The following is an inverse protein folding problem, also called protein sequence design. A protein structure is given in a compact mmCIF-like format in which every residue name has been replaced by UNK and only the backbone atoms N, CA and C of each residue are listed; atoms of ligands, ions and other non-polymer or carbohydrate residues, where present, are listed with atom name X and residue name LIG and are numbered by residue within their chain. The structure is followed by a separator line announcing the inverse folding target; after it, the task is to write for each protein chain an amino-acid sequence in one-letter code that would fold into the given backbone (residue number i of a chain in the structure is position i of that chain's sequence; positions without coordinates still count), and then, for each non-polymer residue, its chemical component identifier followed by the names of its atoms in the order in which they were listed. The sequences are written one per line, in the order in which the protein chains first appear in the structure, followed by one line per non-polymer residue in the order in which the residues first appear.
data_IF_393117947023
#
_entry.id   IF_393117947023
#
_cell.length_a   1.000
_cell.length_b   1.000
_cell.length_c   1.000
_cell.angle_alpha   90.00
_cell.angle_beta   90.00
_cell.angle_gamma   90.00
#
_symmetry.space_group_name_H-M   'P 1'
#
loop_
_entity.id
_entity.type
_entity.pdbx_description
1 polymer ?
#
# COMPACT_ATOMS: atom_id res chain seq x y z
N UNK A 1 2.98 9.28 -21.72
CA UNK A 1 2.34 7.80 -21.25
C UNK A 1 3.37 6.62 -21.57
N UNK A 2 4.83 7.53 -22.15
CA UNK A 2 5.42 6.47 -22.93
C UNK A 2 6.80 5.60 -21.72
N UNK A 3 6.58 5.76 -21.04
CA UNK A 3 7.25 5.62 -20.15
C UNK A 3 7.12 3.72 -19.13
N UNK A 4 5.91 4.18 -18.68
CA UNK A 4 5.44 2.84 -18.21
C UNK A 4 5.46 1.42 -18.42
N UNK A 5 5.47 1.40 -19.63
CA UNK A 5 5.67 0.34 -20.27
C UNK A 5 6.78 -0.51 -20.66
N UNK A 6 8.04 0.18 -20.14
CA UNK A 6 9.87 0.37 -20.19
C UNK A 6 9.93 -0.30 -18.72
N UNK A 7 9.32 -0.15 -17.38
CA UNK A 7 9.61 -0.50 -16.27
C UNK A 7 8.78 -1.61 -15.73
N UNK A 8 7.41 -1.79 -16.12
CA UNK A 8 6.34 -2.91 -15.57
C UNK A 8 5.92 -2.24 -14.34
N UNK A 9 6.21 -0.93 -13.90
CA UNK A 9 5.35 -0.36 -12.79
C UNK A 9 4.41 0.24 -13.41
N UNK A 10 2.86 0.82 -12.44
CA UNK A 10 2.23 1.52 -12.80
C UNK A 10 2.00 2.57 -11.77
N UNK A 11 2.65 2.68 -10.73
CA UNK A 11 2.55 3.15 -9.60
C UNK A 11 3.50 3.68 -9.59
N UNK A 12 3.98 5.17 -9.39
CA UNK A 12 5.44 5.92 -8.69
C UNK A 12 4.70 6.99 -7.86
N UNK A 13 4.06 7.16 -6.15
CA UNK A 13 3.87 8.32 -5.65
C UNK A 13 4.73 8.41 -4.13
N UNK A 14 4.53 10.07 -3.68
CA UNK A 14 5.08 10.52 -2.39
C UNK A 14 3.81 10.82 -1.53
N UNK A 15 4.24 10.65 -0.57
CA UNK A 15 3.38 10.93 0.91
C UNK A 15 4.16 11.62 2.11
N UNK A 16 3.25 12.16 2.69
CA UNK A 16 4.03 12.51 4.03
C UNK A 16 3.71 11.54 5.39
N UNK A 17 4.85 10.66 5.67
CA UNK A 17 4.22 9.76 6.73
C UNK A 17 4.11 10.58 8.25
N UNK A 18 3.27 9.81 9.10
CA UNK A 18 3.24 10.33 10.13
C UNK A 18 4.68 10.02 11.24
N UNK A 19 4.89 11.43 11.48
CA UNK A 19 5.70 11.67 12.37
C UNK A 19 5.43 11.51 13.94
N UNK A 20 5.97 10.22 14.66
CA UNK A 20 5.90 10.17 16.15
C UNK A 20 6.13 11.52 17.19
N UNK A 21 4.89 12.12 17.41
CA UNK A 21 4.49 12.77 18.57
C UNK A 21 4.08 14.32 17.84
N UNK A 22 3.61 14.51 16.22
CA UNK A 22 2.65 15.62 15.73
C UNK A 22 1.26 15.50 16.15
N UNK A 23 0.46 16.13 16.62
CA UNK A 23 -0.58 16.16 15.91
C UNK A 23 -1.15 16.86 15.09
N UNK A 24 -1.67 15.52 14.24
CA UNK A 24 -1.53 16.39 12.26
C UNK A 24 -2.69 16.82 12.16
N UNK A 25 -2.94 17.97 11.99
CA UNK A 25 -3.97 19.10 11.96
C UNK A 25 -3.65 19.82 10.37
N UNK A 26 -4.25 18.97 9.23
CA UNK A 26 -4.30 19.54 7.87
C UNK A 26 -4.13 18.68 6.57
N UNK A 27 -5.38 18.63 5.95
CA UNK A 27 -5.32 18.08 4.38
C UNK A 27 -5.71 16.45 4.05
N UNK A 28 -6.79 16.15 4.31
CA UNK A 28 -7.11 14.87 3.57
C UNK A 28 -6.22 14.66 2.01
N UNK A 29 -5.36 13.34 2.28
CA UNK A 29 -4.83 13.12 0.96
C UNK A 29 -5.82 12.49 0.19
N UNK A 30 -6.29 13.48 -0.58
CA UNK A 30 -7.33 12.68 -1.42
C UNK A 30 -6.82 11.83 -2.71
N UNK A 31 -6.73 10.56 -2.80
CA UNK A 31 -6.34 9.79 -3.95
C UNK A 31 -5.30 8.60 -3.52
N UNK A 32 -5.38 7.96 -2.69
CA UNK A 32 -4.91 6.24 -3.14
C UNK A 32 -6.16 5.83 -2.75
N UNK A 33 -6.50 5.22 -4.04
CA UNK A 33 -7.77 4.46 -4.82
C UNK A 33 -7.91 3.36 -4.44
N UNK A 34 -6.26 2.65 -4.12
CA UNK A 34 -6.10 1.16 -3.32
C UNK A 34 -5.68 1.28 -2.00
N UNK A 35 -5.98 2.25 -1.24
CA UNK A 35 -6.15 2.06 0.36
C UNK A 35 -6.91 0.96 1.05
N UNK A 36 -6.44 0.04 0.80
CA UNK A 36 -7.11 -1.06 1.58
C UNK A 36 -8.03 -0.60 2.58
N UNK A 37 -9.36 -0.54 2.29
CA UNK A 37 -10.51 -0.08 3.70
C UNK A 37 -10.48 -0.79 4.79
N UNK A 38 -9.32 -1.88 5.26
CA UNK A 38 -9.62 -2.11 6.39
C UNK A 38 -8.54 -1.78 7.26
N UNK A 39 -7.70 -0.99 7.13
CA UNK A 39 -6.49 -0.09 8.12
C UNK A 39 -5.83 -1.06 8.50
N UNK A 40 -5.22 -2.23 8.12
CA UNK A 40 -4.45 -3.46 8.52
C UNK A 40 -3.03 -3.36 7.63
N UNK A 41 -2.41 -1.99 8.45
CA UNK A 41 -1.12 -1.73 7.80
C UNK A 41 -0.63 -0.81 8.67
N UNK A 42 -0.93 -0.68 10.17
CA UNK A 42 0.15 0.27 10.64
C UNK A 42 1.71 0.48 10.89
N UNK A 43 1.98 0.60 9.72
CA UNK A 43 3.29 1.05 9.20
C UNK A 43 3.85 2.32 9.31
N UNK A 44 4.61 2.22 10.84
CA UNK A 44 5.12 3.66 10.96
C UNK A 44 6.35 4.06 10.34
N UNK A 45 6.04 4.40 9.06
CA UNK A 45 7.14 5.02 8.14
C UNK A 45 7.09 6.22 8.34
N UNK A 46 8.33 7.04 8.75
CA UNK A 46 8.62 8.24 9.47
C UNK A 46 9.02 8.92 8.24
N UNK A 47 8.25 10.37 7.88
CA UNK A 47 8.96 11.26 7.41
C UNK A 47 8.16 10.89 5.94
N UNK A 48 9.26 11.68 4.48
CA UNK A 48 8.67 11.07 3.26
C UNK A 48 8.67 9.87 3.06
N UNK A 49 7.64 9.26 2.14
CA UNK A 49 7.34 7.66 1.63
C UNK A 49 6.79 8.13 0.63
N UNK A 50 8.19 6.94 -0.41
CA UNK A 50 7.92 6.88 -1.81
C UNK A 50 6.86 5.18 -1.55
N UNK A 51 6.44 5.29 -2.51
CA UNK A 51 5.67 4.14 -3.43
C UNK A 51 5.73 3.98 -4.55
N UNK A 52 5.94 2.37 -4.43
CA UNK A 52 6.42 2.04 -6.23
C UNK A 52 5.36 0.70 -6.28
N UNK A 53 4.10 0.71 -7.00
CA UNK A 53 3.01 -0.30 -7.07
C UNK A 53 3.46 -0.61 -8.96
N UNK A 54 2.78 -2.38 -8.69
CA UNK A 54 3.03 -2.69 -10.00
C UNK A 54 1.49 -3.78 -9.97
N UNK A 55 0.73 -3.57 -10.99
CA UNK A 55 0.07 -4.56 -11.34
C UNK A 55 0.11 -5.76 -12.28
N UNK A 56 0.75 -7.09 -11.59
CA UNK A 56 1.07 -8.03 -12.17
C UNK A 56 -0.17 -9.03 -12.72
N UNK A 57 -1.33 -8.56 -12.50
CA UNK A 57 -2.49 -9.37 -12.93
C UNK A 57 -4.32 -8.03 -12.77
N UNK A 58 -5.23 -8.70 -13.27
CA UNK A 58 -6.41 -7.83 -12.73
C UNK A 58 -6.44 -8.15 -11.91
N UNK A 59 -6.10 -9.43 -10.95
CA UNK A 59 -6.52 -9.61 -9.88
C UNK A 59 -5.14 -9.48 -8.90
N UNK A 60 -3.93 -9.50 -8.89
CA UNK A 60 -2.66 -9.05 -8.38
C UNK A 60 -2.17 -7.58 -8.38
N UNK A 61 -1.80 -7.14 -7.17
CA UNK A 61 -1.44 -6.17 -7.76
C UNK A 61 0.00 -5.71 -6.14
N UNK A 62 0.94 -5.55 -6.46
CA UNK A 62 2.36 -5.48 -5.57
C UNK A 62 2.59 -4.34 -5.56
N UNK A 63 2.81 -3.72 -4.10
CA UNK A 63 3.17 -2.31 -3.23
C UNK A 63 4.68 -2.64 -2.62
N UNK A 64 5.46 -1.86 -2.99
CA UNK A 64 6.61 -1.24 -1.98
C UNK A 64 6.44 -0.15 -1.33
N UNK A 65 6.61 -0.05 -0.52
CA UNK A 65 6.98 1.31 0.42
C UNK A 65 7.96 1.66 1.28
N UNK A 66 8.65 2.84 1.00
CA UNK A 66 10.36 3.00 2.12
C UNK A 66 9.81 4.62 2.02
N UNK A 67 10.46 4.75 3.42
CA UNK A 67 11.33 5.96 3.90
C UNK A 67 11.83 6.38 2.91
N UNK A 68 11.73 7.70 2.52
CA UNK A 68 12.85 8.23 1.68
C UNK A 68 14.12 9.25 2.47
N UNK A 69 13.52 9.87 3.52
CA UNK A 69 14.26 10.54 4.52
C UNK A 69 14.64 9.86 5.40
N UNK A 70 14.24 8.52 5.92
CA UNK A 70 13.76 8.15 6.50
C UNK A 70 15.23 6.68 6.84
N UNK A 71 15.97 6.02 7.62
CA UNK A 71 16.60 4.75 7.39
C UNK A 71 16.15 3.03 7.52
N UNK A 72 14.30 3.90 7.64
CA UNK A 72 13.81 2.62 7.92
C UNK A 72 13.87 1.42 7.05
N UNK A 73 13.32 0.29 7.45
CA UNK A 73 13.19 -0.45 6.08
C UNK A 73 12.00 -0.63 5.62
N UNK A 74 12.02 -1.05 4.05
CA UNK A 74 10.94 -0.63 3.23
C UNK A 74 9.42 -2.47 3.40
N UNK A 75 8.57 -1.88 3.23
CA UNK A 75 7.25 -2.90 3.65
C UNK A 75 6.76 -3.01 2.25
N UNK A 76 7.22 -4.31 1.92
CA UNK A 76 6.09 -5.06 0.73
C UNK A 76 4.84 -5.41 0.48
N UNK A 77 3.84 -4.90 0.21
CA UNK A 77 2.43 -5.33 0.25
C UNK A 77 2.13 -6.28 -1.21
N UNK A 78 1.33 -7.37 -1.40
CA UNK A 78 0.88 -8.19 -2.23
C UNK A 78 -0.72 -8.24 -2.04
N UNK A 79 -1.39 -7.89 -2.87
CA UNK A 79 -3.04 -8.17 -2.74
C UNK A 79 -3.55 -8.77 -3.66
N UNK A 80 -4.14 -10.25 -3.37
CA UNK A 80 -4.54 -11.13 -4.28
C UNK A 80 -5.96 -11.03 -4.30
N UNK A 81 -7.33 -10.91 -5.24
CA UNK A 81 -8.12 -11.32 -5.21
C UNK A 81 -8.19 -12.69 -5.40
N UNK A 82 -8.76 -13.76 -4.67
CA UNK A 82 -8.76 -15.31 -4.85
C UNK A 82 -10.00 -15.83 -5.32
N UNK A 83 -11.16 -14.48 -5.31
CA UNK A 83 -13.07 -14.64 -5.68
C UNK A 83 -13.01 -13.38 -5.84
N UNK A 84 -14.08 -12.88 -6.53
CA UNK A 84 -14.70 -11.43 -6.40
C UNK A 84 -15.06 -10.66 -4.88
N UNK A 85 -15.43 -12.12 -3.66
CA UNK A 85 -15.65 -11.80 -2.63
C UNK A 85 -14.39 -12.10 -1.47
N UNK A 86 -13.10 -12.87 -1.99
CA UNK A 86 -12.16 -13.00 -0.83
C UNK A 86 -11.14 -12.57 -1.66
N UNK A 87 -10.26 -11.64 -0.56
CA UNK A 87 -8.89 -11.21 -0.76
C UNK A 87 -8.01 -11.56 0.03
N UNK A 88 -6.62 -12.02 -0.26
CA UNK A 88 -5.69 -12.07 0.63
C UNK A 88 -4.96 -11.31 0.22
N UNK A 89 -4.24 -10.82 1.57
CA UNK A 89 -3.48 -9.55 1.81
C UNK A 89 -1.71 -10.08 2.44
N UNK A 90 -0.93 -10.04 1.59
CA UNK A 90 0.75 -10.72 2.48
C UNK A 90 1.22 -8.93 2.64
N UNK A 91 2.09 -9.05 4.16
CA UNK A 91 2.64 -8.02 4.39
C UNK A 91 4.33 -8.55 4.64
N UNK A 92 5.11 -8.01 3.84
CA UNK A 92 6.48 -8.24 4.45
C UNK A 92 7.21 -6.92 4.67
N UNK A 93 8.37 -6.68 6.03
CA UNK A 93 8.92 -5.55 6.09
C UNK A 93 9.92 -5.83 7.49
N UNK A 94 9.89 -5.03 8.49
CA UNK A 94 10.04 -5.31 9.91
C UNK A 94 8.77 -6.64 10.42
N UNK A 95 7.85 -6.25 10.28
CA UNK A 95 6.83 -7.14 10.60
C UNK A 95 6.12 -8.13 9.65
N UNK A 96 5.79 -9.10 9.16
CA UNK A 96 5.45 -10.13 8.11
C UNK A 96 4.09 -10.40 9.03
N UNK A 97 2.78 -10.88 7.80
CA UNK A 97 1.77 -10.69 8.46
C UNK A 97 1.17 -11.38 7.03
N UNK A 98 0.32 -12.05 7.40
CA UNK A 98 -0.99 -12.56 6.38
C UNK A 98 -2.26 -12.06 6.58
N UNK A 99 -3.22 -11.47 5.94
CA UNK A 99 -4.39 -11.03 6.58
C UNK A 99 -5.85 -12.02 5.18
N UNK A 100 -6.29 -12.48 5.71
CA UNK A 100 -7.89 -12.88 4.80
C UNK A 100 -9.76 -11.78 5.18
N UNK A 101 -9.86 -11.54 4.15
CA UNK A 101 -10.65 -11.06 3.71
C UNK A 101 -11.88 -11.45 2.83
N UNK A 102 -12.94 -11.62 3.62
CA UNK A 102 -14.58 -12.21 3.28
C UNK A 102 -15.27 -11.16 2.88
N UNK A 103 -16.21 -10.87 1.58
CA UNK A 103 -17.35 -9.85 1.97
C UNK A 103 -18.52 -10.48 1.69
N UNK A 104 -19.47 -10.37 2.73
CA UNK A 104 -20.69 -10.81 2.45
C UNK A 104 -21.43 -9.61 2.12
N UNK A 105 -22.58 -9.94 0.88
CA UNK A 105 -23.59 -8.99 0.50
C UNK A 105 -25.10 -9.56 1.04
N UNK A 106 -26.19 -8.50 0.97
CA UNK A 106 -27.16 -9.05 1.48
C UNK A 106 -27.33 -8.22 0.58
N UNK A 107 -28.95 -8.75 -0.59
CA UNK A 107 -30.04 -8.29 -0.83
C UNK A 107 -31.40 -8.53 -0.09
#
# INVERSE_FOLDING_TARGET
SQLSDMLGVDEISFRQGSTPGSTQTGTPNTASLFSNPTGLANSTLGGQIGTIGKRLSSRAYLSYERGITATTAGITKLTYSLTPKVTVVTQAGEDSAVDLFYTFRFD
#
